data_IF_663452593058
#
_entry.id   IF_663452593058
#
_cell.length_a   1.000
_cell.length_b   1.000
_cell.length_c   1.000
_cell.angle_alpha   90.00
_cell.angle_beta   90.00
_cell.angle_gamma   90.00
#
_symmetry.space_group_name_H-M   'P 1'
#
loop_
_entity.id
_entity.type
_entity.pdbx_description
1 polymer ?
#
# COMPACT_ATOMS: atom_id res chain seq x y z
N UNK A 1 17.68 -45.03 15.10
CA UNK A 1 16.61 -44.09 16.15
C UNK A 1 16.61 -42.57 15.68
N UNK A 2 18.04 -41.90 14.99
CA UNK A 2 18.03 -41.12 14.80
C UNK A 2 17.73 -40.01 13.46
N UNK A 3 17.75 -41.54 12.50
CA UNK A 3 17.03 -40.72 10.96
C UNK A 3 15.54 -40.48 11.01
N UNK A 4 14.49 -41.52 11.60
CA UNK A 4 13.28 -40.91 11.79
C UNK A 4 13.50 -39.60 12.55
N UNK A 5 13.96 -39.04 13.31
CA UNK A 5 13.82 -37.57 14.22
C UNK A 5 14.32 -36.70 13.08
N UNK A 6 14.75 -36.74 12.08
CA UNK A 6 15.83 -35.94 11.27
C UNK A 6 14.70 -35.84 10.21
N UNK A 7 13.75 -36.88 10.18
CA UNK A 7 12.82 -36.62 8.57
C UNK A 7 11.59 -36.23 9.30
N UNK A 8 11.43 -36.32 10.55
CA UNK A 8 10.27 -35.37 11.26
C UNK A 8 10.36 -33.99 11.10
N UNK A 9 12.00 -33.43 11.39
CA UNK A 9 13.03 -32.41 11.60
C UNK A 9 12.53 -31.56 10.45
N UNK A 10 12.93 -32.58 9.23
CA UNK A 10 12.79 -31.75 7.79
C UNK A 10 11.40 -31.51 7.43
N UNK A 11 10.35 -32.45 7.80
CA UNK A 11 8.79 -32.23 7.02
C UNK A 11 8.21 -30.82 8.35
N UNK A 12 8.91 -30.48 9.70
CA UNK A 12 8.11 -29.09 10.36
C UNK A 12 8.82 -28.26 9.53
N UNK A 13 10.09 -27.89 9.10
CA UNK A 13 10.42 -27.33 8.57
C UNK A 13 10.05 -26.67 6.91
N UNK A 14 9.63 -27.78 6.20
CA UNK A 14 8.74 -27.10 4.98
C UNK A 14 7.27 -26.82 4.83
N UNK A 15 6.86 -26.68 6.19
CA UNK A 15 5.83 -26.12 5.92
C UNK A 15 5.62 -24.30 6.29
N UNK A 16 6.61 -23.66 5.76
CA UNK A 16 6.80 -22.25 6.50
C UNK A 16 7.29 -21.65 5.23
N UNK A 17 7.61 -22.00 4.30
CA UNK A 17 8.44 -21.64 2.87
C UNK A 17 7.14 -21.25 1.91
N UNK A 18 6.16 -21.44 1.74
CA UNK A 18 4.47 -21.31 1.27
C UNK A 18 3.56 -19.91 1.28
N UNK A 19 3.84 -18.87 1.93
CA UNK A 19 2.92 -18.00 2.64
C UNK A 19 3.97 -16.93 1.66
N UNK A 20 4.08 -16.80 0.56
CA UNK A 20 3.84 -15.65 0.10
C UNK A 20 2.45 -15.24 -0.22
N UNK A 21 2.12 -14.79 0.88
CA UNK A 21 0.88 -13.78 0.71
C UNK A 21 1.13 -12.64 -0.48
N UNK A 22 0.57 -13.01 -1.38
CA UNK A 22 0.45 -11.63 -2.18
C UNK A 22 -0.63 -10.91 -1.42
N UNK A 23 -0.49 -10.02 -0.55
CA UNK A 23 -1.56 -9.13 0.37
C UNK A 23 -1.66 -8.19 -0.87
N UNK A 24 -3.18 -9.03 -1.57
CA UNK A 24 -3.90 -8.38 -1.99
C UNK A 24 -4.88 -7.10 -1.12
N UNK A 25 -4.09 -5.82 -2.02
CA UNK A 25 -4.64 -4.62 -1.81
C UNK A 25 -6.17 -4.34 -1.34
N UNK A 26 -6.97 -5.31 -0.24
CA UNK A 26 -8.20 -5.35 0.04
C UNK A 26 -7.62 -3.70 0.87
N UNK A 27 -8.84 -3.03 0.57
CA UNK A 27 -8.78 -1.44 0.93
C UNK A 27 -8.44 -1.71 2.22
N UNK A 28 -7.32 -1.16 3.19
CA UNK A 28 -6.61 -1.53 4.71
C UNK A 28 -8.42 -0.94 5.50
N UNK A 29 -8.55 -1.98 6.67
CA UNK A 29 -9.50 -1.74 7.02
C UNK A 29 -9.80 -0.65 8.08
N UNK A 30 -9.66 0.31 7.61
CA UNK A 30 -9.75 1.94 8.08
C UNK A 30 -10.73 2.93 7.48
N UNK A 31 -11.93 3.32 7.76
CA UNK A 31 -12.83 3.89 7.16
C UNK A 31 -13.13 4.44 5.52
N UNK A 32 -13.92 4.12 4.93
CA UNK A 32 -13.85 4.26 3.58
C UNK A 32 -13.46 5.93 3.22
N UNK A 33 -12.77 5.97 2.26
CA UNK A 33 -12.54 7.58 2.04
C UNK A 33 -13.29 8.78 2.08
N UNK A 34 -14.37 8.07 1.04
CA UNK A 34 -15.96 9.05 1.57
C UNK A 34 -16.63 9.15 2.70
N UNK A 35 -16.30 8.29 3.69
CA UNK A 35 -16.71 8.31 4.86
C UNK A 35 -16.15 9.31 5.30
N UNK A 36 -14.70 9.48 5.59
CA UNK A 36 -13.70 9.74 6.26
C UNK A 36 -13.97 11.85 5.35
N UNK A 37 -14.15 11.68 4.42
CA UNK A 37 -15.03 13.05 3.87
C UNK A 37 -15.90 13.99 4.47
N UNK A 38 -16.96 12.83 4.34
CA UNK A 38 -18.56 13.15 4.61
C UNK A 38 -18.64 13.68 6.53
N UNK A 39 -17.37 12.75 7.06
CA UNK A 39 -17.62 13.26 8.35
C UNK A 39 -16.26 14.43 8.84
N UNK A 40 -15.61 14.90 8.09
CA UNK A 40 -14.27 15.76 8.36
C UNK A 40 -15.26 16.93 7.80
N UNK A 41 -15.84 16.99 6.50
CA UNK A 41 -16.17 17.86 5.56
C UNK A 41 -14.96 18.52 4.76
N UNK A 42 -14.35 17.72 4.62
CA UNK A 42 -12.72 18.07 3.44
C UNK A 42 -12.40 16.88 3.04
N UNK A 43 -11.95 17.29 2.08
CA UNK A 43 -11.06 16.28 1.03
C UNK A 43 -9.51 16.55 0.97
N UNK A 44 -8.76 15.97 1.13
CA UNK A 44 -7.14 16.41 0.90
C UNK A 44 -6.83 15.91 -0.33
N UNK A 45 -6.46 16.31 -0.83
CA UNK A 45 -5.63 16.33 -2.40
C UNK A 45 -4.30 16.05 -2.50
N UNK A 46 -3.88 14.84 -2.37
CA UNK A 46 -2.02 15.13 -2.26
C UNK A 46 -1.53 15.75 -3.71
N UNK A 47 -0.40 16.40 -3.91
CA UNK A 47 -0.02 16.53 -5.51
C UNK A 47 1.47 16.21 -5.19
N UNK A 48 1.81 16.72 -6.27
CA UNK A 48 3.48 16.96 -6.52
C UNK A 48 3.67 18.15 -6.96
N UNK A 49 5.07 18.06 -6.46
CA UNK A 49 5.58 19.56 -6.48
C UNK A 49 6.57 19.86 -7.78
N UNK A 50 7.52 18.85 -8.45
CA UNK A 50 7.99 19.47 -9.51
C UNK A 50 7.96 18.57 -10.94
N UNK A 51 6.76 17.45 -10.91
CA UNK A 51 6.29 16.92 -12.10
C UNK A 51 5.68 17.57 -13.35
N UNK A 52 6.46 18.38 -14.42
CA UNK A 52 5.96 18.93 -15.18
C UNK A 52 5.69 18.08 -16.44
N UNK A 53 4.86 18.11 -17.20
CA UNK A 53 3.53 18.85 -17.26
C UNK A 53 2.22 18.41 -16.35
N UNK A 54 2.50 17.50 -15.30
CA UNK A 54 1.47 16.69 -14.90
C UNK A 54 1.09 17.28 -13.44
N UNK A 55 1.77 17.66 -12.83
CA UNK A 55 1.49 18.30 -11.36
C UNK A 55 2.91 19.14 -10.92
N UNK A 56 3.45 20.35 -10.67
CA UNK A 56 3.74 21.22 -10.64
C UNK A 56 3.66 22.39 -10.06
N UNK A 57 4.08 23.59 -8.96
CA UNK A 57 4.24 24.54 -8.67
C UNK A 57 4.40 26.18 -10.20
N UNK A 58 3.58 26.46 -10.38
CA UNK A 58 3.45 27.50 -11.16
C UNK A 58 4.42 28.67 -10.38
N UNK A 59 4.72 29.94 -11.44
CA UNK A 59 5.16 30.85 -10.92
C UNK A 59 4.49 31.53 -9.89
N UNK A 60 2.87 31.28 -9.50
CA UNK A 60 2.42 32.21 -9.00
C UNK A 60 2.17 31.01 -7.46
N UNK A 61 2.80 30.07 -7.36
CA UNK A 61 2.62 29.20 -6.54
C UNK A 61 1.44 28.39 -6.57
N UNK A 62 0.98 28.02 -7.46
CA UNK A 62 -0.47 27.41 -7.46
C UNK A 62 0.08 26.16 -8.18
N UNK A 63 -0.54 24.59 -8.04
CA UNK A 63 -0.36 23.26 -8.00
C UNK A 63 -1.28 23.40 -9.69
N UNK A 64 -0.20 23.33 -10.53
CA UNK A 64 -1.14 23.19 -11.98
C UNK A 64 -0.90 21.87 -12.63
N UNK A 65 -1.08 21.61 -13.87
CA UNK A 65 -0.63 20.52 -14.98
C UNK A 65 -1.78 19.69 -15.22
N UNK A 66 -1.69 18.59 -16.39
CA UNK A 66 -2.61 17.43 -16.67
C UNK A 66 -3.50 16.50 -15.98
N UNK A 67 -2.86 16.15 -14.89
CA UNK A 67 -3.38 15.21 -13.50
C UNK A 67 -3.72 16.33 -12.69
N UNK A 68 -3.69 17.95 -12.85
CA UNK A 68 -4.23 18.30 -11.19
C UNK A 68 -5.75 19.27 -11.61
#
# INVERSE_FOLDING_TARGET
MQLRKLATAMLVMGMTAGLAQAEDAAPAAGQNTLDKIAKNGVIVVGHRESSVPFSYYDNQQKVVGYSQ
#
